data_IF_296430928289
#
_entry.id   IF_296430928289
#
_cell.length_a   1.000
_cell.length_b   1.000
_cell.length_c   1.000
_cell.angle_alpha   90.00
_cell.angle_beta   90.00
_cell.angle_gamma   90.00
#
_symmetry.space_group_name_H-M   'P 1'
#
loop_
_entity.id
_entity.type
_entity.pdbx_description
1 polymer ?
#
# COMPACT_ATOMS: atom_id res chain seq x y z
N UNK A 1 -15.14 10.12 9.53
CA UNK A 1 -13.95 10.99 9.09
C UNK A 1 -12.53 10.49 9.74
N UNK A 2 -13.02 10.22 10.86
CA UNK A 2 -11.09 9.97 10.92
C UNK A 2 -10.66 8.50 10.51
N UNK A 3 -11.52 8.17 10.36
CA UNK A 3 -10.76 6.80 9.84
C UNK A 3 -10.27 7.07 8.09
N UNK A 4 -10.65 7.69 7.34
CA UNK A 4 -10.02 8.75 6.50
C UNK A 4 -8.95 8.86 6.52
N UNK A 5 -8.52 9.40 7.54
CA UNK A 5 -7.43 10.43 8.23
C UNK A 5 -6.40 9.28 8.35
N UNK A 6 -6.83 8.65 9.37
CA UNK A 6 -5.78 7.25 9.56
C UNK A 6 -5.43 6.52 8.46
N UNK A 7 -6.17 5.65 7.30
CA UNK A 7 -6.25 5.08 6.20
C UNK A 7 -4.97 6.46 5.07
N UNK A 8 -5.33 7.56 5.02
CA UNK A 8 -4.71 8.77 4.19
C UNK A 8 -3.14 8.34 5.13
N UNK A 9 -3.34 8.59 6.32
CA UNK A 9 -1.69 8.57 6.82
C UNK A 9 -0.93 7.25 7.07
N UNK A 10 -1.82 6.01 6.92
CA UNK A 10 -1.25 4.82 6.63
C UNK A 10 -0.54 4.45 5.80
N UNK A 11 -0.93 4.91 4.67
CA UNK A 11 -1.06 4.82 3.28
C UNK A 11 0.36 6.13 2.49
N UNK A 12 0.62 7.46 3.13
CA UNK A 12 1.48 7.69 3.21
C UNK A 12 3.40 7.78 4.05
N UNK A 13 2.61 7.26 5.32
CA UNK A 13 3.80 6.31 5.62
C UNK A 13 4.40 4.88 5.31
N UNK A 14 3.47 4.36 4.30
CA UNK A 14 3.59 3.00 3.59
C UNK A 14 4.41 3.43 2.25
N UNK A 15 3.76 4.15 1.66
CA UNK A 15 4.74 5.25 0.21
C UNK A 15 6.40 5.75 0.38
N UNK A 16 6.58 6.17 2.19
CA UNK A 16 7.44 6.82 2.06
C UNK A 16 8.28 5.39 2.61
N UNK A 17 7.60 4.68 3.29
CA UNK A 17 8.52 3.24 3.96
C UNK A 17 9.02 2.60 2.76
N UNK A 18 8.42 2.39 1.84
CA UNK A 18 8.61 1.94 0.37
C UNK A 18 9.41 2.46 -0.96
N UNK A 19 9.42 3.95 -0.78
CA UNK A 19 10.10 4.15 -1.78
C UNK A 19 11.40 4.14 -2.11
N UNK A 20 12.40 3.90 -0.87
CA UNK A 20 13.62 2.75 -1.21
C UNK A 20 13.64 1.64 -2.24
N UNK A 21 12.89 1.08 -1.58
CA UNK A 21 12.30 0.07 -2.69
C UNK A 21 12.26 0.76 -4.35
N UNK A 22 11.05 1.29 -4.52
CA UNK A 22 10.93 1.84 -5.70
C UNK A 22 12.14 2.38 -6.34
N UNK A 23 12.89 3.14 -5.52
CA UNK A 23 13.86 3.76 -6.41
C UNK A 23 14.56 2.78 -6.96
N UNK A 24 15.27 1.49 -6.65
CA UNK A 24 15.94 0.68 -6.88
C UNK A 24 15.32 -0.18 -7.64
N UNK A 25 14.12 -0.64 -7.66
CA UNK A 25 13.25 -1.35 -8.79
C UNK A 25 13.35 -0.30 -9.72
N UNK A 26 13.03 1.08 -9.94
CA UNK A 26 12.75 1.56 -11.43
C UNK A 26 13.64 2.82 -11.43
N UNK A 27 15.37 2.79 -11.60
CA UNK A 27 16.17 3.36 -11.41
C UNK A 27 16.42 4.10 -13.10
N UNK A 28 15.41 3.71 -13.67
CA UNK A 28 15.20 4.47 -15.45
C UNK A 28 14.24 5.23 -15.22
N UNK A 29 13.35 5.30 -14.18
CA UNK A 29 11.79 6.03 -14.25
C UNK A 29 12.79 7.62 -13.77
N UNK A 30 12.04 8.82 -14.47
CA UNK A 30 11.88 9.79 -14.10
C UNK A 30 12.05 10.21 -12.79
N UNK A 31 11.04 9.69 -12.40
CA UNK A 31 10.27 10.00 -11.11
C UNK A 31 10.80 8.79 -9.75
N UNK A 32 11.95 8.25 -10.04
CA UNK A 32 12.05 7.06 -9.39
C UNK A 32 11.17 6.07 -8.57
N UNK A 33 10.44 6.09 -9.36
CA UNK A 33 8.61 5.02 -9.06
C UNK A 33 7.96 5.97 -7.63
N UNK A 34 8.53 7.06 -7.68
CA UNK A 34 7.55 8.00 -6.25
C UNK A 34 6.16 7.39 -6.12
N UNK A 35 5.68 8.05 -7.90
CA UNK A 35 4.26 7.79 -7.74
C UNK A 35 3.52 6.43 -7.56
N UNK A 36 4.53 5.34 -7.59
CA UNK A 36 4.16 4.27 -7.50
C UNK A 36 4.20 3.70 -6.20
N UNK A 37 5.08 4.36 -5.48
CA UNK A 37 5.45 3.66 -4.07
C UNK A 37 4.52 3.14 -3.27
N UNK A 38 3.29 3.89 -2.67
CA UNK A 38 2.18 3.92 -2.04
C UNK A 38 1.52 2.33 -2.21
N UNK A 39 1.34 2.59 -3.99
CA UNK A 39 0.97 1.15 -4.59
C UNK A 39 1.79 0.14 -4.34
N UNK A 40 3.03 0.40 -4.61
CA UNK A 40 4.09 -0.79 -4.19
C UNK A 40 4.02 -1.42 -3.06
N UNK A 41 4.39 -0.41 -1.90
CA UNK A 41 4.35 -0.93 -0.64
C UNK A 41 2.98 -1.30 -0.08
N UNK A 42 1.67 -1.02 -0.57
CA UNK A 42 0.25 -1.74 -0.04
C UNK A 42 -0.06 -3.15 -0.74
N UNK A 43 0.90 -3.42 -1.43
CA UNK A 43 0.74 -4.66 -2.67
C UNK A 43 1.87 -5.89 -1.76
N UNK A 44 3.27 -4.65 -1.37
CA UNK A 44 4.41 -5.87 -0.93
C UNK A 44 4.18 -6.06 0.75
N UNK A 45 3.09 -5.37 1.59
CA UNK A 45 2.72 -5.49 2.82
C UNK A 45 1.78 -6.19 2.64
N UNK A 46 0.96 -6.11 2.06
CA UNK A 46 -0.45 -7.46 1.65
C UNK A 46 0.18 -8.83 1.70
N UNK A 47 1.06 -8.80 0.42
CA UNK A 47 1.57 -9.99 -0.10
C UNK A 47 2.63 -10.54 1.48
N UNK A 48 3.20 -10.21 1.63
CA UNK A 48 4.31 -10.60 2.81
C UNK A 48 3.08 -11.15 3.54
N UNK A 49 2.39 -10.49 4.19
CA UNK A 49 1.31 -10.93 5.25
C UNK A 49 0.30 -12.04 4.77
N UNK A 50 0.03 -12.07 4.03
CA UNK A 50 -1.19 -12.75 2.80
C UNK A 50 -0.22 -14.04 2.85
N UNK A 51 0.68 -14.27 2.23
CA UNK A 51 2.04 -15.47 2.26
C UNK A 51 2.22 -15.79 3.91
N UNK A 52 2.57 -15.13 4.98
CA UNK A 52 3.14 -15.62 6.31
C UNK A 52 2.00 -16.29 7.05
N UNK A 53 0.88 -15.82 6.92
CA UNK A 53 -0.72 -16.16 7.38
C UNK A 53 -0.54 -17.50 6.64
N UNK A 54 -1.07 -17.67 5.12
CA UNK A 54 -1.38 -18.79 4.56
C UNK A 54 0.08 -19.97 4.94
N UNK A 55 1.47 -19.53 5.25
CA UNK A 55 2.19 -20.74 5.35
C UNK A 55 2.07 -20.89 6.86
N UNK A 56 1.07 -20.29 7.73
CA UNK A 56 1.39 -20.70 9.80
C UNK A 56 2.61 -19.71 10.31
N UNK A 57 3.04 -18.94 9.53
CA UNK A 57 4.21 -18.43 10.62
C UNK A 57 3.64 -16.97 10.82
N UNK A 58 2.11 -16.42 10.70
CA UNK A 58 1.91 -15.53 11.10
C UNK A 58 0.36 -15.95 11.53
N UNK A 59 -0.19 -14.85 12.37
CA UNK A 59 -1.93 -15.27 12.20
C UNK A 59 -2.48 -13.86 11.97
N UNK A 60 -3.53 -14.10 11.19
CA UNK A 60 -4.14 -12.89 10.89
C UNK A 60 -4.77 -12.21 12.01
N UNK A 61 -3.46 -11.24 12.81
CA UNK A 61 -3.91 -10.66 13.72
C UNK A 61 -3.09 -9.04 13.79
N UNK A 62 -3.26 -8.16 14.80
CA UNK A 62 -2.08 -7.39 14.66
C UNK A 62 -0.76 -7.71 14.81
N UNK A 63 -0.71 -8.29 15.57
CA UNK A 63 1.03 -9.51 15.70
C UNK A 63 1.26 -9.48 14.03
N UNK A 64 0.57 -10.49 13.76
CA UNK A 64 0.83 -10.64 11.99
C UNK A 64 1.15 -9.51 10.92
N UNK A 65 0.52 -8.40 11.44
CA UNK A 65 0.58 -7.46 10.67
C UNK A 65 1.53 -6.61 10.99
N UNK A 66 1.86 -6.53 11.82
CA UNK A 66 3.20 -5.48 12.49
C UNK A 66 4.41 -6.21 11.92
N UNK A 67 4.49 -7.95 12.00
CA UNK A 67 5.40 -8.73 11.46
C UNK A 67 5.57 -8.31 10.13
N UNK A 68 4.68 -8.22 9.33
CA UNK A 68 4.86 -8.48 7.98
C UNK A 68 5.39 -7.06 7.98
N UNK A 69 5.24 -6.29 8.15
CA UNK A 69 5.07 -4.46 8.18
C UNK A 69 6.76 -4.28 8.72
N UNK A 70 7.35 -5.28 9.75
CA UNK A 70 8.81 -5.18 10.04
C UNK A 70 9.27 -5.53 8.87
N UNK A 71 8.85 -6.46 8.59
CA UNK A 71 9.63 -6.96 7.35
C UNK A 71 9.99 -6.59 6.20
N UNK A 72 8.44 -5.86 5.78
CA UNK A 72 9.40 -4.41 4.62
C UNK A 72 9.96 -3.99 5.02
N UNK A 73 10.19 -2.99 6.00
CA UNK A 73 10.90 -2.18 6.90
C UNK A 73 12.55 -2.53 6.57
N UNK A 74 12.39 -3.72 6.95
CA UNK A 74 13.64 -4.71 6.87
C UNK A 74 14.33 -4.71 5.50
N UNK A 75 13.49 -4.85 4.24
CA UNK A 75 13.52 -5.12 3.44
C UNK A 75 13.89 -3.30 2.52
N UNK A 76 13.74 -2.08 3.05
CA UNK A 76 13.64 -1.61 2.54
C UNK A 76 14.71 -0.06 3.16
N UNK A 77 15.00 -1.06 4.43
CA UNK A 77 16.34 -0.73 4.77
C UNK A 77 17.44 -1.39 4.22
N UNK A 78 17.54 -2.30 4.16
CA UNK A 78 18.61 -3.27 3.49
C UNK A 78 18.85 -2.86 2.24
N UNK A 79 17.82 -2.44 1.14
CA UNK A 79 18.09 -1.65 -0.03
C UNK A 79 18.67 -0.09 0.25
N UNK A 80 18.45 0.32 1.26
CA UNK A 80 18.90 1.76 1.46
C UNK A 80 20.92 1.29 1.27
N UNK A 81 20.82 0.33 2.37
CA UNK A 81 21.91 -0.23 2.88
C UNK A 81 23.08 -0.48 1.52
N UNK A 82 22.47 -1.47 0.67
CA UNK A 82 22.91 -1.84 -0.60
C UNK A 82 23.24 -0.57 -1.36
N UNK A 83 22.69 0.10 -1.76
CA UNK A 83 22.72 1.74 -2.53
C UNK A 83 24.03 2.51 -2.03
N UNK A 84 24.38 2.36 -0.75
CA UNK A 84 25.75 2.91 -0.45
C UNK A 84 26.76 2.15 -0.86
N UNK A 85 26.67 0.89 -0.81
CA UNK A 85 27.91 -0.17 -1.52
C UNK A 85 28.26 -0.11 -3.33
N UNK A 86 27.50 0.89 -3.77
CA UNK A 86 27.47 0.21 -5.14
C UNK A 86 28.13 1.32 -5.85
N UNK A 87 28.40 2.45 -5.71
CA UNK A 87 29.03 3.83 -6.35
C UNK A 87 30.76 4.28 -5.78
N UNK A 88 31.87 3.50 -6.63
CA UNK A 88 32.92 3.85 -6.73
C UNK A 88 33.35 4.48 -7.20
N UNK A 89 32.90 5.97 -7.01
CA UNK A 89 34.12 7.32 -7.36
C UNK A 89 35.19 7.59 -6.82
N UNK A 90 35.86 8.14 -8.35
CA UNK A 90 37.19 7.87 -8.21
C UNK A 90 37.81 9.14 -6.88
N UNK A 91 37.04 9.62 -6.46
CA UNK A 91 36.97 10.70 -5.61
C UNK A 91 36.98 9.75 -4.03
N UNK A 92 38.15 9.57 -3.25
CA UNK A 92 38.03 9.36 -2.27
C UNK A 92 36.85 10.12 -0.46
N UNK A 93 35.58 9.76 -0.83
CA UNK A 93 34.95 9.91 -0.10
C UNK A 93 34.17 9.31 0.38
N UNK A 94 33.87 8.42 1.12
CA UNK A 94 32.63 7.54 1.69
C UNK A 94 31.50 7.99 1.25
N UNK A 95 30.98 6.91 0.37
CA UNK A 95 29.05 7.15 -0.20
C UNK A 95 28.51 6.79 1.39
N UNK A 96 28.29 7.53 2.04
CA UNK A 96 27.37 7.34 3.34
C UNK A 96 26.67 8.20 2.69
N UNK A 97 25.76 7.30 2.74
CA UNK A 97 23.93 7.18 2.48
C UNK A 97 22.88 6.90 1.42
N UNK A 98 22.50 5.93 0.94
CA UNK A 98 21.40 5.85 0.24
C UNK A 98 20.21 6.69 0.81
N UNK A 99 19.92 6.62 2.01
CA UNK A 99 18.95 7.91 2.32
C UNK A 99 18.96 9.74 1.91
N UNK A 100 20.61 9.40 2.07
CA UNK A 100 21.15 11.48 1.49
C UNK A 100 20.41 11.00 0.40
N UNK A 101 20.81 10.36 -0.79
CA UNK A 101 20.65 10.66 -2.26
C UNK A 101 18.87 10.67 -2.99
N UNK A 102 18.34 9.82 -1.77
CA UNK A 102 16.31 10.05 -1.75
C UNK A 102 15.74 11.23 -1.34
N UNK A 103 16.75 11.37 -0.06
CA UNK A 103 16.46 12.47 0.48
C UNK A 103 16.99 14.17 0.07
N UNK A 104 17.84 14.22 -0.90
CA UNK A 104 18.54 15.14 -1.58
C UNK A 104 17.17 15.60 -3.32
N UNK A 105 17.34 14.21 -3.55
CA UNK A 105 16.31 14.13 -5.07
C UNK A 105 14.98 14.40 -4.17
N UNK A 106 14.18 14.42 -3.27
CA UNK A 106 12.95 14.07 -2.99
C UNK A 106 13.31 16.42 -2.17
N UNK A 107 14.23 16.90 -2.28
CA UNK A 107 14.43 18.32 -2.42
C UNK A 107 14.61 18.80 -3.56
N UNK A 108 15.12 18.01 -4.62
CA UNK A 108 15.28 18.97 -5.80
C UNK A 108 13.97 18.62 -6.58
N UNK A 109 13.13 17.78 -6.40
CA UNK A 109 11.86 17.28 -6.67
C UNK A 109 10.76 17.83 -5.92
N UNK A 110 10.89 18.52 -4.91
CA UNK A 110 9.44 18.90 -3.99
C UNK A 110 8.16 19.22 -4.92
N UNK A 111 8.48 20.01 -6.04
CA UNK A 111 7.27 20.22 -6.88
C UNK A 111 6.13 19.06 -7.44
N UNK A 112 7.24 18.08 -8.03
CA UNK A 112 6.92 16.65 -8.41
C UNK A 112 6.11 15.74 -7.24
N UNK A 113 7.22 15.65 -5.84
CA UNK A 113 6.51 15.35 -4.47
C UNK A 113 4.88 15.56 -4.37
N UNK A 114 5.04 17.35 -4.08
CA UNK A 114 4.12 18.03 -3.53
C UNK A 114 2.60 17.69 -5.09
N UNK A 115 3.23 17.71 -5.98
CA UNK A 115 1.91 17.14 -7.19
C UNK A 115 1.23 16.26 -6.70
N UNK A 116 2.31 14.64 -6.75
CA UNK A 116 1.60 13.60 -6.59
C UNK A 116 0.96 13.13 -5.16
N UNK A 117 1.45 13.94 -3.70
CA UNK A 117 0.56 14.08 -3.14
C UNK A 117 -0.59 14.91 -3.03
N UNK A 118 -0.93 15.74 -2.98
CA UNK A 118 -1.81 16.73 -3.65
C UNK A 118 -2.78 16.12 -4.49
N UNK A 119 -2.34 15.38 -5.64
CA UNK A 119 -3.03 14.36 -6.27
C UNK A 119 -3.84 13.50 -6.29
N UNK A 120 -3.04 12.82 -4.63
CA UNK A 120 -3.36 11.34 -4.21
C UNK A 120 -4.53 11.77 -3.53
N UNK A 121 -3.89 12.77 -2.64
CA UNK A 121 -5.33 13.47 -1.68
C UNK A 121 -6.31 13.88 -2.05
N UNK A 122 -6.18 14.93 -2.86
CA UNK A 122 -7.33 15.01 -3.74
C UNK A 122 -8.59 13.64 -4.37
N UNK A 123 -7.84 12.81 -5.59
CA UNK A 123 -8.42 11.96 -5.76
C UNK A 123 -9.22 10.82 -4.45
N UNK A 124 -8.57 11.11 -3.88
CA UNK A 124 -8.73 9.81 -2.77
C UNK A 124 -9.91 10.33 -1.74
N UNK A 125 -10.17 12.08 -1.69
CA UNK A 125 -10.83 12.48 -0.81
C UNK A 125 -12.25 12.78 -1.68
N UNK A 126 -12.36 12.84 -2.94
CA UNK A 126 -13.35 13.03 -3.72
C UNK A 126 -14.05 11.75 -4.44
N UNK A 127 -13.52 10.62 -3.69
CA UNK A 127 -14.10 9.41 -4.09
C UNK A 127 -14.22 8.96 -2.64
N UNK A 128 -14.07 9.46 -2.11
CA UNK A 128 -14.54 8.90 -0.48
C UNK A 128 -15.82 9.71 0.12
N UNK A 129 -15.65 11.41 -0.52
CA UNK A 129 -16.75 11.75 -0.54
C UNK A 129 -17.84 11.13 -1.31
N UNK A 130 -17.83 10.81 -3.02
CA UNK A 130 -18.75 10.09 -3.30
C UNK A 130 -19.09 8.78 -3.00
N UNK A 131 -18.43 8.08 -1.85
CA UNK A 131 -18.72 6.59 -1.33
C UNK A 131 -19.80 7.19 -0.36
N UNK A 132 -19.41 8.64 0.29
CA UNK A 132 -19.61 8.46 1.59
C UNK A 132 -21.35 9.31 1.29
N UNK A 133 -21.86 9.51 0.09
CA UNK A 133 -23.12 10.08 -0.04
C UNK A 133 -24.23 8.76 -0.68
N UNK A 134 -23.51 7.48 -1.22
CA UNK A 134 -24.08 6.64 -1.21
C UNK A 134 -23.34 5.21 -0.63
N UNK A 135 -23.63 4.98 0.49
CA UNK A 135 -22.37 4.39 1.16
C UNK A 135 -22.95 2.84 1.00
N UNK A 136 -24.20 2.70 0.48
CA UNK A 136 -24.98 1.22 0.85
C UNK A 136 -24.03 0.22 -0.21
N UNK A 137 -23.98 -0.91 0.61
CA UNK A 137 -23.65 -1.72 0.10
C UNK A 137 -24.42 -3.47 -0.56
N UNK A 138 -25.03 -3.10 -1.26
CA UNK A 138 -26.57 -3.66 -1.66
C UNK A 138 -26.65 -3.57 -3.23
N UNK A 139 -26.77 -5.09 -4.23
CA UNK A 139 -26.77 -4.77 -5.35
C UNK A 139 -25.90 -5.61 -5.94
N UNK A 140 -25.58 -6.36 -7.19
CA UNK A 140 -24.05 -6.77 -7.76
C UNK A 140 -23.51 -7.69 -6.92
N UNK A 141 -22.51 -7.03 -6.94
CA UNK A 141 -20.94 -8.10 -6.42
C UNK A 141 -20.66 -7.46 -4.37
N UNK A 142 -21.48 -6.27 -4.40
CA UNK A 142 -20.91 -5.32 -3.08
C UNK A 142 -21.71 -6.81 -1.65
N UNK A 143 -22.20 -6.79 -2.12
CA UNK A 143 -23.04 -8.34 -0.75
C UNK A 143 -21.71 -9.53 -0.71
N UNK A 144 -21.46 -9.47 -1.47
CA UNK A 144 -20.25 -10.73 -1.76
C UNK A 144 -18.51 -10.03 -1.28
N UNK A 145 -18.36 -8.73 -1.84
CA UNK A 145 -17.29 -8.22 -1.23
C UNK A 145 -17.55 -8.07 0.05
N UNK A 146 -18.27 -7.44 0.79
CA UNK A 146 -18.49 -7.26 1.92
C UNK A 146 -18.40 -8.30 2.94
N UNK A 147 -18.87 -9.66 2.48
CA UNK A 147 -18.73 -10.80 2.96
C UNK A 147 -17.72 -11.35 2.45
N UNK A 148 -16.71 -11.41 2.15
CA UNK A 148 -15.18 -11.59 2.42
C UNK A 148 -14.84 -10.93 3.09
N UNK A 149 -14.56 -9.69 3.02
CA UNK A 149 -13.99 -8.23 4.11
C UNK A 149 -14.30 -9.07 5.23
N UNK A 150 -15.39 -9.16 5.44
CA UNK A 150 -15.81 -9.73 7.04
C UNK A 150 -15.54 -11.02 7.46
N UNK A 151 -15.53 -12.08 6.55
CA UNK A 151 -15.18 -13.31 6.86
C UNK A 151 -13.02 -13.21 6.83
N UNK A 152 -12.73 -12.62 6.09
CA UNK A 152 -11.06 -12.08 6.47
C UNK A 152 -10.88 -11.56 7.77
N UNK A 153 -11.37 -10.51 8.52
CA UNK A 153 -11.51 -10.16 9.36
C UNK A 153 -11.76 -11.20 10.90
N UNK A 154 -12.61 -12.16 10.96
CA UNK A 154 -12.87 -13.17 11.56
C UNK A 154 -12.47 -14.17 11.46
N UNK A 155 -11.88 -14.47 10.69
CA UNK A 155 -10.51 -15.73 10.16
C UNK A 155 -9.35 -15.80 11.11
N UNK A 156 -9.12 -16.21 11.61
CA UNK A 156 -7.41 -16.43 12.47
C UNK A 156 -6.45 -16.79 11.19
N UNK A 157 -6.72 -17.88 10.56
CA UNK A 157 -5.68 -18.13 9.26
C UNK A 157 -6.26 -17.67 8.07
N UNK A 158 -5.24 -18.24 7.10
CA UNK A 158 -5.75 -18.68 5.81
C UNK A 158 -5.39 -20.00 5.36
N UNK A 159 -6.31 -20.09 4.27
CA UNK A 159 -7.50 -19.73 3.35
C UNK A 159 -9.08 -18.95 4.76
N UNK A 160 -9.02 -18.26 4.90
CA UNK A 160 -10.07 -17.37 5.18
C UNK A 160 -11.66 -18.19 5.55
N UNK A 161 -12.61 -18.28 6.15
CA UNK A 161 -13.41 -18.97 6.09
C UNK A 161 -14.75 -18.62 4.90
N UNK A 162 -15.31 -19.62 4.46
CA UNK A 162 -16.17 -19.52 3.17
C UNK A 162 -17.22 -19.05 3.46
N UNK A 163 -17.80 -17.57 3.20
CA UNK A 163 -19.54 -16.81 4.25
C UNK A 163 -20.61 -17.74 3.36
N UNK A 164 -20.28 -18.64 2.39
CA UNK A 164 -21.48 -19.46 1.33
C UNK A 164 -21.46 -20.56 1.88
N UNK A 165 -20.25 -21.69 2.19
CA UNK A 165 -20.07 -22.90 2.54
C UNK A 165 -19.28 -23.25 4.13
N UNK A 166 -20.31 -23.33 4.77
CA UNK A 166 -20.14 -23.32 5.99
C UNK A 166 -19.17 -24.97 6.24
N UNK A 167 -17.83 -24.38 7.33
CA UNK A 167 -16.70 -25.40 7.27
C UNK A 167 -15.65 -25.67 6.22
N UNK A 168 -15.69 -24.94 5.12
CA UNK A 168 -15.14 -24.75 4.08
C UNK A 168 -14.11 -23.21 4.10
N UNK A 169 -12.96 -23.20 3.17
CA UNK A 169 -12.17 -21.40 3.06
C UNK A 169 -12.86 -21.05 1.67
N UNK A 170 -12.50 -19.66 1.60
CA UNK A 170 -12.85 -19.50 0.52
C UNK A 170 -12.64 -19.92 -1.06
N UNK A 171 -12.73 -20.31 -1.60
CA UNK A 171 -12.86 -20.56 -3.09
C UNK A 171 -12.34 -19.65 -4.09
N UNK A 172 -11.74 -18.63 -4.07
CA UNK A 172 -12.09 -17.75 -5.20
C UNK A 172 -10.55 -16.83 -5.19
N UNK A 173 -10.29 -16.19 -5.98
CA UNK A 173 -9.37 -15.17 -5.36
C UNK A 173 -9.75 -14.33 -4.65
N UNK A 174 -8.99 -13.66 -3.49
CA UNK A 174 -9.78 -13.22 -2.36
C UNK A 174 -8.41 -11.65 -1.83
N UNK A 175 -7.24 -11.75 -2.10
CA UNK A 175 -6.27 -11.18 -2.01
C UNK A 175 -6.49 -9.75 -1.92
N UNK A 176 -7.37 -8.71 -2.69
CA UNK A 176 -7.84 -7.41 -2.73
C UNK A 176 -8.38 -7.61 -2.11
N UNK A 177 -9.30 -8.26 -0.76
CA UNK A 177 -10.37 -8.09 0.40
C UNK A 177 -9.54 -8.32 1.43
N UNK A 178 -7.96 -9.21 1.36
CA UNK A 178 -6.93 -9.12 2.72
C UNK A 178 -6.27 -7.72 2.63
N UNK A 179 -6.03 -7.13 1.29
CA UNK A 179 -5.49 -5.50 1.81
C UNK A 179 -6.86 -4.41 2.55
N UNK A 180 -8.10 -4.78 1.66
CA UNK A 180 -9.31 -4.21 2.72
C UNK A 180 -9.17 -4.49 4.25
N UNK A 181 -9.47 -5.54 4.73
CA UNK A 181 -9.51 -6.33 5.35
C UNK A 181 -8.11 -5.76 6.69
N UNK A 182 -6.67 -6.32 5.85
CA UNK A 182 -5.87 -5.82 6.57
C UNK A 182 -5.41 -4.02 6.94
N UNK A 183 -5.98 -3.55 6.30
CA UNK A 183 -6.22 -1.60 6.69
C UNK A 183 -7.25 -1.67 7.19
N UNK A 184 -8.09 -2.56 7.31
CA UNK A 184 -9.35 -2.28 8.43
C UNK A 184 -9.33 -2.52 9.86
N UNK A 185 -8.20 -3.65 9.90
CA UNK A 185 -7.97 -4.10 11.09
C UNK A 185 -6.67 -3.27 11.71
N UNK A 186 -5.79 -2.87 10.85
CA UNK A 186 -4.36 -1.50 11.12
C UNK A 186 -4.98 -0.52 11.94
N UNK A 187 -6.43 0.26 11.21
CA UNK A 187 -7.15 1.39 11.34
C UNK A 187 -7.94 1.23 12.30
N UNK A 188 -8.35 0.29 12.81
CA UNK A 188 -9.73 -0.27 13.79
C UNK A 188 -11.09 0.37 13.06
N UNK A 189 -11.20 0.03 11.74
CA UNK A 189 -12.65 0.22 10.95
C UNK A 189 -12.93 -0.69 10.14
N UNK A 190 -14.10 -0.44 10.56
CA UNK A 190 -15.43 -1.33 10.32
C UNK A 190 -15.56 -1.90 8.88
N UNK A 191 -15.69 -3.04 8.94
CA UNK A 191 -15.70 -3.79 6.90
C UNK A 191 -16.53 -3.12 6.35
N UNK A 192 -17.47 -1.83 6.60
CA UNK A 192 -18.34 -1.60 5.62
C UNK A 192 -17.70 -0.53 5.60
N UNK A 193 -16.94 0.33 6.07
CA UNK A 193 -16.25 1.81 6.15
C UNK A 193 -15.37 1.29 5.57
N UNK A 194 -14.50 0.39 5.44
CA UNK A 194 -13.41 -0.11 4.58
C UNK A 194 -13.63 -0.87 3.41
N UNK A 195 -15.00 -0.93 3.00
CA UNK A 195 -15.34 -1.57 1.70
C UNK A 195 -15.38 0.15 1.02
N UNK A 196 -15.54 0.82 1.69
CA UNK A 196 -15.91 1.94 0.89
C UNK A 196 -14.81 2.56 0.83
N UNK A 197 -13.91 2.98 2.17
CA UNK A 197 -12.35 3.39 1.76
C UNK A 197 -11.57 2.69 0.82
N UNK A 198 -11.66 1.63 0.77
CA UNK A 198 -10.81 0.58 -0.45
C UNK A 198 -11.30 1.30 -2.03
N UNK A 199 -12.31 1.47 -2.16
CA UNK A 199 -13.13 1.97 -3.31
C UNK A 199 -12.46 3.40 -3.52
N UNK A 200 -12.10 4.18 -2.77
CA UNK A 200 -11.56 5.29 -2.45
C UNK A 200 -10.32 5.35 -3.29
N UNK A 201 -9.71 4.36 -2.54
CA UNK A 201 -8.32 4.47 -2.19
C UNK A 201 -7.80 3.99 -3.75
N UNK A 202 -8.73 2.68 -4.04
CA UNK A 202 -7.95 2.09 -5.67
C UNK A 202 -7.89 3.10 -6.62
N UNK A 203 -9.26 4.31 -6.48
CA UNK A 203 -9.55 5.31 -7.02
C UNK A 203 -7.96 6.64 -7.22
N UNK A 204 -7.91 6.69 -5.86
CA UNK A 204 -6.83 7.33 -5.38
C UNK A 204 -5.48 7.08 -6.13
N UNK A 205 -5.26 5.73 -5.89
CA UNK A 205 -4.07 4.96 -6.63
C UNK A 205 -3.62 4.88 -8.10
N UNK A 206 -5.30 4.51 -8.50
CA UNK A 206 -5.24 4.62 -10.23
C UNK A 206 -4.84 5.99 -10.66
N UNK A 207 -5.52 7.15 -9.91
CA UNK A 207 -4.68 8.67 -10.30
C UNK A 207 -3.57 9.09 -10.31
N UNK A 208 -2.53 8.30 -9.26
CA UNK A 208 -1.38 8.99 -8.94
C UNK A 208 -0.52 8.23 -10.13
N UNK A 209 -1.03 6.86 -9.90
CA UNK A 209 -0.06 5.88 -11.03
C UNK A 209 -0.75 6.09 -12.68
N UNK A 210 -1.72 6.76 -13.18
CA UNK A 210 -1.82 7.46 -14.60
C UNK A 210 -0.76 8.90 -14.54
N UNK A 211 -0.76 9.47 -13.11
CA UNK A 211 -0.03 10.75 -13.29
C UNK A 211 1.33 10.44 -13.87
N UNK A 212 1.62 9.41 -13.05
CA UNK A 212 3.34 8.87 -12.40
C UNK A 212 3.49 8.02 -14.05
N UNK A 213 2.37 7.54 -14.46
CA UNK A 213 2.75 7.02 -16.12
C UNK A 213 3.24 8.26 -17.45
N UNK A 214 2.52 8.55 -17.28
CA UNK A 214 2.32 9.58 -17.89
C UNK A 214 3.51 10.85 -17.80
N UNK A 215 4.28 11.34 -16.61
CA UNK A 215 5.52 11.95 -15.95
C UNK A 215 6.24 11.49 -16.68
N UNK A 216 6.37 10.09 -16.49
CA UNK A 216 7.67 9.20 -16.71
C UNK A 216 7.76 8.89 -18.28
N UNK A 217 6.87 8.98 -19.02
CA UNK A 217 6.82 9.04 -20.29
C UNK A 217 7.40 10.34 -20.96
N UNK A 218 6.54 11.78 -20.41
CA UNK A 218 7.27 12.64 -20.60
C UNK A 218 8.93 13.09 -20.47
N UNK A 219 9.34 12.74 -19.18
CA UNK A 219 10.47 13.29 -18.94
C UNK A 219 11.40 11.82 -19.43
N UNK A 220 11.23 10.73 -19.96
CA UNK A 220 12.06 10.18 -20.82
C UNK A 220 12.90 10.82 -22.32
#
# INVERSE_FOLDING_TARGET
MIQFIFWYLTLTLLGLLTFPLAWRLFPALADRGYALSRALGLLLWGFIFWLAVSLGIAQNDTGGLLLSLAALLALSVWALWRAGRGQWTMDDKPVVNGLRSTVEWAKSNLRHVLTVEALFLVAFAVWAFVRANNPETVGTEKPMEIAFINAILRSPTFPPHDPWLSGYGISYYYFGYVLAAMLAKFTATSGGVAFNLMLALVFGLSAVGAYGLLYNLLGA
#
